data_IF_960540424793
#
_entry.id   IF_960540424793
#
_cell.length_a   1.000
_cell.length_b   1.000
_cell.length_c   1.000
_cell.angle_alpha   90.00
_cell.angle_beta   90.00
_cell.angle_gamma   90.00
#
_symmetry.space_group_name_H-M   'P 1'
#
loop_
_entity.id
_entity.type
_entity.pdbx_description
1 polymer ?
#
# COMPACT_ATOMS: atom_id res chain seq x y z
N UNK A 1 -9.63 13.07 32.83
CA UNK A 1 -9.63 13.05 31.58
C UNK A 1 -9.04 11.72 30.63
N UNK A 2 -9.37 11.95 29.25
CA UNK A 2 -10.09 10.90 28.43
C UNK A 2 -8.53 10.33 28.24
N UNK A 3 -8.02 8.88 28.28
CA UNK A 3 -6.68 8.17 28.08
C UNK A 3 -7.12 7.30 27.11
N UNK A 4 -6.21 7.23 26.23
CA UNK A 4 -5.99 6.00 25.14
C UNK A 4 -4.74 5.07 24.87
N UNK A 5 -4.53 3.81 25.25
CA UNK A 5 -3.46 3.45 25.05
C UNK A 5 -3.26 2.82 23.10
N UNK A 6 -2.59 2.83 22.87
CA UNK A 6 -2.26 2.40 21.22
C UNK A 6 -1.39 1.06 21.11
N UNK A 7 -1.64 0.20 20.85
CA UNK A 7 -0.74 -0.71 20.45
C UNK A 7 -0.25 -1.33 18.91
N UNK A 8 1.09 -0.40 18.53
CA UNK A 8 1.18 -0.78 17.23
C UNK A 8 1.41 0.73 16.36
N UNK A 9 2.87 1.34 16.25
CA UNK A 9 3.38 2.43 15.59
C UNK A 9 3.57 2.27 13.98
N UNK A 10 2.53 1.48 13.61
CA UNK A 10 2.20 1.61 12.32
C UNK A 10 1.41 2.29 11.95
N UNK A 11 1.36 2.79 10.17
CA UNK A 11 0.70 3.93 9.43
C UNK A 11 -0.91 4.13 10.55
N UNK A 12 -1.39 2.74 10.65
CA UNK A 12 -3.03 2.97 11.51
C UNK A 12 -3.25 3.49 12.83
N UNK A 13 -1.86 3.29 13.40
CA UNK A 13 -1.61 3.46 15.07
C UNK A 13 -0.95 5.13 15.21
N UNK A 14 -0.49 5.42 14.31
CA UNK A 14 0.36 6.67 14.22
C UNK A 14 -1.35 7.99 13.97
N UNK A 15 -1.72 7.31 12.97
CA UNK A 15 -3.17 8.11 12.18
C UNK A 15 -4.11 8.65 13.84
N UNK A 16 -4.37 6.76 14.08
CA UNK A 16 -4.95 6.86 15.74
C UNK A 16 -3.96 7.85 16.63
N UNK A 17 -3.12 8.17 16.55
CA UNK A 17 -2.35 8.43 17.33
C UNK A 17 -3.09 10.14 17.60
N UNK A 18 -2.64 10.77 16.12
CA UNK A 18 -2.56 12.28 15.91
C UNK A 18 -3.76 12.65 15.94
N UNK A 19 -5.16 11.57 15.39
CA UNK A 19 -6.42 12.40 15.04
C UNK A 19 -6.87 12.18 17.13
N UNK A 20 -6.49 10.67 17.73
CA UNK A 20 -6.92 10.90 19.31
C UNK A 20 -6.11 12.22 20.34
N UNK A 21 -4.95 12.49 20.05
CA UNK A 21 -4.43 13.55 20.36
C UNK A 21 -5.12 15.26 19.88
N UNK A 22 -5.43 15.36 18.70
CA UNK A 22 -6.05 16.28 18.30
C UNK A 22 -7.91 16.32 19.12
N UNK A 23 -8.39 15.11 19.22
CA UNK A 23 -9.60 15.19 19.73
C UNK A 23 -9.55 15.31 21.81
N UNK A 24 -8.30 15.71 22.15
CA UNK A 24 -7.90 15.94 23.50
C UNK A 24 -7.81 14.66 24.63
N UNK A 25 -7.29 13.41 24.01
CA UNK A 25 -6.82 12.45 24.13
C UNK A 25 -5.56 12.24 25.15
N UNK A 26 -5.54 11.88 25.84
CA UNK A 26 -4.13 11.54 26.47
C UNK A 26 -3.53 10.33 25.71
N UNK A 27 -2.43 9.83 25.11
CA UNK A 27 -2.60 9.32 23.89
C UNK A 27 -1.05 8.17 24.76
N UNK A 28 -0.89 6.94 24.90
CA UNK A 28 0.08 6.70 25.22
C UNK A 28 0.27 5.10 23.85
N UNK A 29 1.26 5.46 23.18
CA UNK A 29 1.78 4.92 22.22
C UNK A 29 2.77 3.07 22.22
N UNK A 30 2.38 2.31 22.05
CA UNK A 30 3.67 1.00 22.20
C UNK A 30 3.89 0.73 20.66
N UNK A 31 5.25 0.42 20.60
CA UNK A 31 5.81 -0.18 19.60
C UNK A 31 6.93 -1.12 19.70
N UNK A 32 6.81 -2.50 19.56
CA UNK A 32 7.39 -3.91 19.66
C UNK A 32 8.87 -3.26 19.21
N UNK A 33 8.99 -2.65 17.79
CA UNK A 33 10.24 -2.24 16.77
C UNK A 33 10.60 -0.82 17.74
N UNK A 34 11.98 -1.54 17.54
CA UNK A 34 12.56 0.19 18.43
C UNK A 34 12.78 1.75 17.07
N UNK A 35 11.56 1.02 16.35
CA UNK A 35 11.40 2.07 15.01
C UNK A 35 9.78 2.38 14.60
N UNK A 36 9.33 2.97 14.50
CA UNK A 36 7.52 3.47 14.08
C UNK A 36 7.77 3.00 12.33
N UNK A 37 6.16 3.12 11.81
CA UNK A 37 6.08 3.11 10.56
C UNK A 37 5.31 1.49 10.06
N UNK A 38 5.90 0.33 11.09
CA UNK A 38 5.37 -0.94 10.51
C UNK A 38 5.89 -1.75 9.46
N UNK A 39 5.23 -2.13 8.78
CA UNK A 39 4.98 -2.60 7.08
C UNK A 39 5.90 -1.61 6.24
N UNK A 40 5.54 -0.53 6.27
CA UNK A 40 5.99 0.30 6.03
C UNK A 40 7.18 1.68 6.57
N UNK A 41 8.12 0.91 6.25
CA UNK A 41 9.40 1.80 7.33
C UNK A 41 10.58 1.57 6.47
N UNK A 42 11.71 2.55 6.93
CA UNK A 42 12.83 2.65 6.68
C UNK A 42 13.44 1.54 7.33
N UNK A 43 14.57 0.46 6.68
CA UNK A 43 15.62 -0.34 7.01
C UNK A 43 16.90 0.32 8.00
N UNK A 44 17.48 -0.49 8.26
CA UNK A 44 19.06 -0.01 8.87
C UNK A 44 19.99 -0.48 7.75
N UNK A 45 19.51 -0.91 6.76
CA UNK A 45 20.48 -0.81 5.51
C UNK A 45 20.45 0.31 4.94
N UNK A 46 21.48 1.08 4.32
CA UNK A 46 22.07 1.96 3.33
C UNK A 46 22.87 2.30 2.22
N UNK A 47 22.14 2.74 1.25
CA UNK A 47 23.00 2.58 0.19
C UNK A 47 23.39 4.22 0.51
N UNK A 48 24.37 4.97 -0.47
CA UNK A 48 24.90 6.42 -0.39
C UNK A 48 24.53 6.74 0.79
N UNK A 49 24.61 6.32 1.98
CA UNK A 49 24.36 7.17 2.75
C UNK A 49 23.13 7.12 3.18
N UNK A 50 21.84 6.99 2.55
CA UNK A 50 20.10 7.02 2.69
C UNK A 50 20.33 5.52 3.29
N UNK A 51 18.61 5.70 4.00
CA UNK A 51 18.51 4.07 4.39
C UNK A 51 17.58 3.31 3.01
N UNK A 52 17.85 2.01 2.78
CA UNK A 52 16.59 1.05 2.42
C UNK A 52 15.56 1.16 2.75
N UNK A 53 14.66 1.11 2.00
CA UNK A 53 13.20 0.63 2.51
C UNK A 53 12.34 -1.04 2.81
N UNK A 54 11.76 -1.10 3.76
CA UNK A 54 11.23 -2.49 3.59
C UNK A 54 10.27 -3.11 2.36
N UNK A 55 10.39 -2.39 1.19
CA UNK A 55 9.89 -1.79 0.23
C UNK A 55 9.27 -0.95 -0.14
N UNK A 56 9.03 -1.02 -1.85
CA UNK A 56 8.99 -0.05 -2.98
C UNK A 56 7.39 0.12 -2.48
N UNK A 57 7.04 1.91 -2.16
CA UNK A 57 5.49 1.89 -2.19
C UNK A 57 5.24 2.85 -2.72
N UNK A 58 3.89 3.29 -3.12
CA UNK A 58 3.83 4.11 -4.50
C UNK A 58 2.30 4.73 -3.48
N UNK A 59 1.75 6.07 -3.66
CA UNK A 59 0.52 6.20 -3.21
C UNK A 59 -0.01 6.59 -4.57
N UNK A 60 -1.42 7.20 -4.43
CA UNK A 60 -1.83 7.60 -5.36
C UNK A 60 -2.57 8.82 -5.13
N UNK A 61 -3.05 10.05 -6.15
CA UNK A 61 -3.44 11.37 -5.45
C UNK A 61 -4.70 11.08 -4.93
N UNK A 62 -5.62 9.86 -5.08
CA UNK A 62 -6.76 9.48 -4.30
C UNK A 62 -6.93 9.46 -2.73
N UNK A 63 -5.41 9.25 -2.19
CA UNK A 63 -5.09 8.78 -1.13
C UNK A 63 -5.03 10.39 0.04
N UNK A 64 -6.64 10.68 0.27
CA UNK A 64 -6.89 12.04 0.85
C UNK A 64 -6.26 11.87 1.84
N UNK A 65 -7.05 10.87 2.65
CA UNK A 65 -6.77 11.11 4.36
C UNK A 65 -5.28 11.12 4.94
N UNK A 66 -4.77 10.22 3.92
CA UNK A 66 -2.71 10.34 4.02
C UNK A 66 -1.74 11.37 3.32
N UNK A 67 -2.44 12.06 2.86
CA UNK A 67 -2.21 13.57 2.35
C UNK A 67 -2.26 14.95 3.47
N UNK A 68 -3.73 14.44 4.05
CA UNK A 68 -4.31 15.14 4.85
C UNK A 68 -3.41 15.11 6.31
N UNK A 69 -3.07 13.87 6.64
CA UNK A 69 -2.03 13.67 7.78
C UNK A 69 -1.13 14.16 7.95
N UNK A 70 -0.35 13.67 6.75
CA UNK A 70 0.72 14.45 6.09
C UNK A 70 1.19 15.70 6.75
N UNK A 71 -0.39 16.83 6.27
CA UNK A 71 -0.38 18.13 6.42
C UNK A 71 -0.23 18.61 7.42
N UNK A 72 -1.40 17.68 8.59
CA UNK A 72 -1.34 17.80 9.99
C UNK A 72 -0.38 17.75 11.01
N UNK A 73 0.66 16.47 10.58
CA UNK A 73 1.98 16.76 11.53
C UNK A 73 2.66 17.45 10.45
N UNK A 74 2.71 18.82 9.82
CA UNK A 74 3.61 19.73 9.19
C UNK A 74 4.49 19.31 8.10
N UNK A 75 3.99 18.41 7.42
CA UNK A 75 4.55 17.88 6.15
C UNK A 75 3.93 18.77 5.16
N UNK A 76 5.13 19.06 4.19
CA UNK A 76 4.35 19.07 2.58
C UNK A 76 4.14 17.53 1.91
N UNK A 77 3.22 17.26 1.48
CA UNK A 77 3.42 16.22 0.39
C UNK A 77 4.26 16.85 -0.68
N UNK A 78 4.06 17.89 -1.76
CA UNK A 78 5.09 17.98 -2.56
C UNK A 78 6.33 18.03 -2.88
N UNK A 79 7.15 18.34 -1.74
CA UNK A 79 8.22 18.12 -1.47
C UNK A 79 8.64 16.64 -1.39
N UNK A 80 7.94 15.60 -0.19
CA UNK A 80 8.07 14.50 -0.24
C UNK A 80 7.61 13.56 -1.26
N UNK A 81 6.91 13.91 -2.27
CA UNK A 81 6.38 12.69 -3.29
C UNK A 81 6.55 13.41 -4.39
N UNK A 82 7.07 12.68 -5.06
CA UNK A 82 6.96 12.97 -6.63
C UNK A 82 5.42 12.84 -7.77
N UNK A 83 5.07 13.66 -8.16
CA UNK A 83 3.62 13.29 -8.36
C UNK A 83 4.00 12.91 -10.25
N UNK A 84 3.45 11.74 -10.97
CA UNK A 84 3.61 11.44 -12.18
C UNK A 84 2.31 11.12 -12.59
N UNK A 85 2.12 11.75 -13.78
CA UNK A 85 0.72 11.27 -14.13
C UNK A 85 0.68 9.05 -14.38
N UNK A 86 -0.75 8.39 -14.50
CA UNK A 86 -0.30 7.39 -14.47
C UNK A 86 0.15 6.66 -15.87
N UNK A 87 1.51 6.05 -16.01
CA UNK A 87 2.02 5.62 -17.09
C UNK A 87 2.69 4.27 -17.04
N UNK A 88 1.89 3.36 -17.46
CA UNK A 88 2.40 2.08 -17.54
C UNK A 88 3.12 1.55 -18.61
N UNK A 89 3.76 2.76 -19.31
CA UNK A 89 4.42 1.95 -20.69
C UNK A 89 5.76 1.22 -20.09
N UNK A 90 6.06 -0.11 -21.14
CA UNK A 90 6.90 -0.81 -20.76
C UNK A 90 8.29 -0.42 -21.34
N UNK A 91 9.17 -1.25 -20.73
CA UNK A 91 10.53 -1.01 -21.63
C UNK A 91 10.63 -0.74 -23.27
N UNK A 92 9.73 -1.21 -23.83
CA UNK A 92 9.78 -1.83 -25.35
C UNK A 92 9.08 -0.34 -25.92
N UNK A 93 8.36 0.53 -25.17
CA UNK A 93 7.70 1.72 -25.25
C UNK A 93 6.12 1.71 -25.47
N UNK A 94 5.84 0.00 -25.37
CA UNK A 94 4.52 -0.26 -25.83
C UNK A 94 3.57 0.12 -24.59
N UNK A 95 2.33 0.39 -24.41
CA UNK A 95 1.34 -0.01 -22.95
C UNK A 95 0.82 1.68 -22.96
N UNK A 96 -0.24 2.07 -21.89
CA UNK A 96 -0.77 2.96 -21.73
C UNK A 96 -0.12 3.96 -21.08
N UNK A 97 -0.62 5.50 -21.22
CA UNK A 97 0.28 6.56 -20.39
C UNK A 97 -0.99 7.55 -20.49
N UNK A 98 -1.59 8.17 -19.18
CA UNK A 98 -2.36 8.75 -19.03
C UNK A 98 -2.33 10.09 -19.21
N UNK A 99 -2.44 11.39 -20.45
CA UNK A 99 -2.36 12.88 -20.31
C UNK A 99 -2.71 13.45 -19.21
N UNK A 100 -2.22 14.86 -18.82
CA UNK A 100 -2.23 15.29 -17.49
C UNK A 100 -3.35 16.26 -18.10
N UNK A 101 -4.73 15.36 -18.38
CA UNK A 101 -5.62 15.92 -18.58
C UNK A 101 -7.20 15.72 -17.38
N UNK A 102 -8.29 16.92 -17.24
CA UNK A 102 -9.11 16.26 -16.46
C UNK A 102 -9.65 14.99 -17.05
N UNK A 103 -10.38 14.00 -16.48
CA UNK A 103 -11.48 12.75 -16.27
C UNK A 103 -12.54 13.15 -16.88
N UNK A 104 -13.23 12.74 -18.08
CA UNK A 104 -12.39 11.35 -18.65
C UNK A 104 -11.23 11.39 -20.17
N UNK A 105 -11.41 13.08 -20.44
CA UNK A 105 -10.82 13.36 -21.62
C UNK A 105 -9.06 12.22 -21.20
N UNK A 106 -8.37 12.17 -20.36
CA UNK A 106 -7.45 11.89 -20.43
C UNK A 106 -7.49 10.43 -20.82
N UNK A 107 -8.24 9.44 -19.90
CA UNK A 107 -8.27 8.35 -20.28
C UNK A 107 -9.31 8.08 -21.44
N UNK A 108 -9.78 8.76 -22.61
CA UNK A 108 -10.09 8.43 -23.34
C UNK A 108 -8.77 8.92 -24.67
N UNK A 109 -8.03 10.06 -23.99
CA UNK A 109 -6.77 10.14 -24.77
C UNK A 109 -5.97 9.23 -25.20
N UNK A 110 -5.78 8.83 -23.21
CA UNK A 110 -4.75 8.05 -23.11
C UNK A 110 -5.00 6.19 -24.09
N UNK A 111 -6.01 5.65 -23.80
CA UNK A 111 -6.84 4.85 -24.14
C UNK A 111 -6.63 4.70 -26.16
N UNK A 112 -6.89 6.01 -26.51
CA UNK A 112 -6.75 6.20 -28.13
C UNK A 112 -4.78 6.31 -28.60
N UNK A 113 -4.36 6.62 -27.61
CA UNK A 113 -2.78 6.82 -28.00
C UNK A 113 -1.82 5.54 -27.51
N UNK A 114 -2.67 4.18 -26.58
CA UNK A 114 -1.84 3.85 -26.42
C UNK A 114 -1.20 2.52 -27.46
N UNK A 115 0.17 2.20 -27.13
CA UNK A 115 1.11 1.99 -27.73
C UNK A 115 1.06 0.50 -28.15
N UNK A 116 1.05 -0.18 -29.41
CA UNK A 116 0.95 -1.75 -29.34
C UNK A 116 -0.07 -2.21 -29.39
N UNK A 117 -1.98 -1.34 -29.13
CA UNK A 117 -2.52 -2.02 -29.22
C UNK A 117 -3.47 -2.00 -30.29
N UNK A 118 -4.31 -2.69 -30.63
CA UNK A 118 -5.38 -2.68 -31.76
C UNK A 118 -6.39 -2.07 -31.60
N UNK A 119 -6.82 -1.97 -32.58
CA UNK A 119 -8.26 -0.93 -32.01
C UNK A 119 -9.99 -1.62 -31.55
N UNK A 120 -9.48 -3.44 -31.71
CA UNK A 120 -10.42 -3.92 -31.00
C UNK A 120 -10.01 -4.11 -29.59
N UNK A 121 -8.79 -4.20 -29.04
CA UNK A 121 -8.64 -3.77 -28.10
C UNK A 121 -9.04 -2.40 -27.17
N UNK A 122 -8.92 -1.34 -27.79
CA UNK A 122 -8.78 0.02 -27.22
C UNK A 122 -10.53 0.25 -27.40
N UNK A 123 -11.55 -0.56 -28.27
CA UNK A 123 -13.04 -0.38 -28.12
C UNK A 123 -13.41 -1.73 -26.80
N UNK A 124 -13.17 -2.87 -26.87
CA UNK A 124 -13.13 -3.59 -25.68
C UNK A 124 -12.93 -2.83 -24.42
N UNK A 125 -11.70 -1.55 -24.08
CA UNK A 125 -11.59 -1.01 -22.63
C UNK A 125 -12.41 -0.53 -22.55
N UNK A 126 -13.24 0.72 -23.82
CA UNK A 126 -14.07 1.64 -23.28
C UNK A 126 -14.99 1.10 -22.76
N UNK A 127 -15.73 -0.21 -23.84
CA UNK A 127 -16.96 -0.87 -23.48
C UNK A 127 -16.54 -1.47 -22.17
N UNK A 128 -15.82 -2.03 -21.95
CA UNK A 128 -15.73 -2.40 -20.45
C UNK A 128 -15.85 -1.30 -19.46
N UNK A 129 -15.40 -0.20 -19.49
CA UNK A 129 -15.31 1.16 -18.40
C UNK A 129 -16.20 1.56 -18.83
N UNK A 130 -17.35 1.74 -19.55
CA UNK A 130 -18.90 2.16 -19.73
C UNK A 130 -19.83 1.61 -19.08
N UNK A 131 -19.47 -0.11 -19.17
CA UNK A 131 -20.30 -0.90 -18.47
C UNK A 131 -19.96 -0.71 -16.77
N UNK A 132 -19.06 -0.58 -16.32
CA UNK A 132 -18.53 -0.60 -15.20
C UNK A 132 -18.90 0.96 -14.51
N UNK A 133 -19.12 1.60 -15.25
CA UNK A 133 -19.87 3.21 -15.02
C UNK A 133 -20.91 2.96 -14.68
N UNK A 134 -21.61 2.39 -15.53
CA UNK A 134 -23.07 1.92 -15.65
C UNK A 134 -23.59 1.62 -14.58
N UNK A 135 -22.85 0.29 -14.54
CA UNK A 135 -22.90 -0.49 -13.58
C UNK A 135 -22.67 0.26 -11.70
N UNK A 136 -22.05 1.08 -11.75
CA UNK A 136 -21.90 2.48 -10.27
C UNK A 136 -20.54 1.57 -9.62
N UNK A 137 -19.86 0.93 -10.79
CA UNK A 137 -18.69 -0.05 -10.48
C UNK A 137 -18.92 -1.08 -9.45
N UNK A 138 -19.90 -1.57 -9.69
CA UNK A 138 -20.69 -2.57 -8.27
C UNK A 138 -20.45 -4.19 -9.34
N UNK A 139 -20.37 -5.19 -9.09
CA UNK A 139 -20.39 -6.96 -9.17
C UNK A 139 -21.18 -7.39 -8.34
N UNK A 140 -21.07 -8.71 -8.98
CA UNK A 140 -20.81 -10.17 -7.81
C UNK A 140 -20.09 -10.15 -6.82
N UNK A 141 -20.48 -10.20 -5.60
CA UNK A 141 -19.27 -10.19 -4.54
C UNK A 141 -18.39 -11.54 -4.70
N UNK A 142 -18.73 -12.44 -5.03
CA UNK A 142 -18.45 -13.73 -5.63
C UNK A 142 -17.29 -13.33 -6.70
N UNK A 143 -17.19 -12.37 -7.38
CA UNK A 143 -16.20 -12.70 -8.65
C UNK A 143 -14.94 -12.55 -8.75
N UNK A 144 -14.47 -12.68 -9.29
CA UNK A 144 -12.87 -12.61 -9.33
C UNK A 144 -12.98 -11.77 -10.49
N UNK A 145 -11.43 -11.02 -10.56
CA UNK A 145 -10.92 -9.63 -11.49
C UNK A 145 -11.13 -10.63 -12.86
N UNK A 146 -10.47 -11.38 -13.23
CA UNK A 146 -10.51 -12.79 -13.72
C UNK A 146 -11.94 -12.94 -14.96
N UNK A 147 -12.66 -13.14 -13.61
CA UNK A 147 -13.92 -13.19 -14.24
C UNK A 147 -14.91 -11.82 -14.53
N UNK A 148 -14.67 -11.06 -13.75
CA UNK A 148 -14.83 -9.32 -13.81
C UNK A 148 -14.24 -9.50 -15.76
N UNK A 149 -13.27 -9.53 -16.12
CA UNK A 149 -12.91 -9.43 -16.97
C UNK A 149 -13.43 -10.41 -18.30
N UNK A 150 -14.00 -11.35 -18.08
CA UNK A 150 -14.13 -12.10 -18.99
C UNK A 150 -15.89 -11.68 -19.25
N UNK A 151 -16.83 -11.48 -18.16
CA UNK A 151 -18.24 -11.15 -18.44
C UNK A 151 -18.12 -9.63 -19.15
N UNK A 152 -16.74 -8.93 -18.78
CA UNK A 152 -17.25 -7.52 -20.04
C UNK A 152 -16.37 -7.62 -21.27
N UNK A 153 -15.63 -8.48 -21.68
CA UNK A 153 -15.44 -9.47 -23.22
C UNK A 153 -13.71 -8.49 -23.22
N UNK A 154 -13.07 -8.06 -22.23
CA UNK A 154 -12.02 -7.33 -22.81
C UNK A 154 -11.15 -8.55 -23.52
N UNK A 155 -10.69 -7.68 -24.36
CA UNK A 155 -9.48 -8.91 -25.10
C UNK A 155 -8.57 -8.60 -24.08
N UNK A 156 -7.50 -10.72 -24.82
CA UNK A 156 -6.62 -11.21 -24.04
C UNK A 156 -5.67 -9.46 -23.54
N UNK A 157 -5.05 -9.39 -24.64
CA UNK A 157 -3.65 -7.98 -24.63
C UNK A 157 -4.37 -7.10 -23.65
N UNK A 158 -5.43 -6.50 -23.35
CA UNK A 158 -5.52 -5.33 -22.35
C UNK A 158 -5.68 -6.16 -21.31
N UNK A 159 -5.96 -7.49 -21.29
CA UNK A 159 -6.27 -8.24 -19.85
C UNK A 159 -4.64 -8.21 -19.22
N UNK A 160 -3.83 -8.70 -20.13
CA UNK A 160 -2.71 -9.17 -19.58
C UNK A 160 -1.72 -8.04 -19.75
N UNK A 161 -1.49 -6.87 -20.24
CA UNK A 161 -1.25 -5.42 -20.14
C UNK A 161 -1.41 -4.27 -19.28
N UNK A 162 -2.89 -4.34 -18.65
CA UNK A 162 -3.00 -3.51 -18.16
C UNK A 162 -3.70 -4.41 -17.03
N UNK A 163 -4.67 -4.77 -16.76
CA UNK A 163 -5.15 -5.22 -15.79
C UNK A 163 -5.09 -6.17 -14.75
N UNK A 164 -4.28 -6.86 -15.51
CA UNK A 164 -3.21 -7.60 -14.49
C UNK A 164 -2.34 -7.03 -13.93
N UNK A 165 -1.28 -6.16 -14.29
CA UNK A 165 -0.16 -5.38 -13.70
C UNK A 165 -0.91 -4.58 -12.36
N UNK A 166 -2.23 -4.14 -13.21
CA UNK A 166 -2.97 -2.88 -12.10
C UNK A 166 -3.58 -3.81 -11.02
N UNK A 167 -3.98 -4.76 -11.17
CA UNK A 167 -4.75 -6.09 -10.01
C UNK A 167 -3.43 -6.12 -9.08
N UNK A 168 -2.35 -7.00 -9.47
CA UNK A 168 -1.38 -6.63 -8.51
C UNK A 168 -0.61 -5.85 -7.77
N UNK A 169 -0.51 -4.57 -8.43
CA UNK A 169 -0.33 -3.32 -7.65
C UNK A 169 -1.18 -2.95 -6.88
N UNK A 170 -2.55 -3.26 -6.99
CA UNK A 170 -3.44 -2.22 -6.16
C UNK A 170 -4.03 -3.28 -5.13
N UNK A 171 -3.97 -5.02 -5.43
CA UNK A 171 -4.46 -6.06 -5.03
C UNK A 171 -3.51 -6.83 -3.67
N UNK A 172 -2.20 -7.01 -4.45
CA UNK A 172 -1.47 -7.95 -4.59
C UNK A 172 -1.66 -9.22 -4.17
N UNK A 173 -2.40 -9.44 -5.35
CA UNK A 173 -3.27 -10.63 -5.16
C UNK A 173 -3.54 -11.07 -6.83
N UNK A 174 -3.33 -12.63 -7.36
CA UNK A 174 -3.25 -12.63 -8.52
C UNK A 174 -4.76 -12.22 -9.33
N UNK A 175 -5.07 -12.06 -10.27
CA UNK A 175 -6.28 -11.58 -11.00
C UNK A 175 -6.92 -13.13 -10.72
N UNK A 176 -6.75 -14.26 -10.74
CA UNK A 176 -8.02 -15.54 -10.43
C UNK A 176 -8.15 -15.76 -9.18
N UNK A 177 -7.63 -14.91 -8.52
CA UNK A 177 -8.12 -15.26 -7.08
C UNK A 177 -8.62 -13.87 -6.49
N UNK A 178 -8.48 -12.46 -6.95
CA UNK A 178 -8.45 -10.91 -6.54
C UNK A 178 -9.96 -10.78 -6.72
N UNK A 179 -10.71 -10.06 -5.50
CA UNK A 179 -12.04 -9.51 -5.47
C UNK A 179 -11.96 -8.46 -6.80
N UNK A 180 -13.17 -8.79 -7.43
CA UNK A 180 -13.64 -7.66 -8.50
C UNK A 180 -13.93 -6.37 -8.12
N UNK A 181 -14.97 -6.81 -6.45
CA UNK A 181 -15.64 -5.59 -5.76
C UNK A 181 -14.82 -5.23 -5.52
N UNK A 182 -13.72 -5.01 -4.69
CA UNK A 182 -12.32 -4.67 -4.09
C UNK A 182 -11.48 -3.46 -5.26
N UNK A 183 -11.02 -4.58 -6.16
CA UNK A 183 -10.72 -3.82 -7.78
C UNK A 183 -11.44 -2.84 -8.07
N UNK A 184 -12.88 -2.81 -9.01
CA UNK A 184 -13.45 -1.68 -9.33
C UNK A 184 -13.70 -0.51 -8.13
N UNK A 185 -13.35 -0.88 -6.51
CA UNK A 185 -13.92 0.30 -5.92
C UNK A 185 -12.45 1.12 -6.02
N UNK A 186 -11.08 0.30 -5.93
CA UNK A 186 -10.07 0.83 -6.46
C UNK A 186 -9.83 1.73 -8.02
N UNK A 187 -10.72 1.48 -8.68
CA UNK A 187 -10.57 1.96 -9.99
C UNK A 187 -11.12 3.01 -9.88
N UNK A 188 -12.63 3.13 -9.46
CA UNK A 188 -13.62 4.04 -9.38
C UNK A 188 -13.16 5.03 -8.46
N UNK A 189 -12.68 4.86 -7.57
CA UNK A 189 -11.45 6.12 -6.79
C UNK A 189 -10.17 6.68 -7.26
N UNK A 190 -9.74 5.97 -8.00
CA UNK A 190 -8.48 6.71 -8.67
C UNK A 190 -9.23 7.24 -9.86
N UNK A 191 -9.76 6.74 -10.89
CA UNK A 191 -10.37 7.38 -12.11
C UNK A 191 -11.04 8.43 -12.27
N UNK A 192 -12.12 8.60 -10.74
CA UNK A 192 -13.15 9.34 -10.57
C UNK A 192 -13.65 10.10 -9.40
N UNK A 193 -12.15 9.78 -8.76
CA UNK A 193 -11.71 10.99 -7.70
C UNK A 193 -11.67 12.14 -7.41
N UNK A 194 -11.69 12.87 -9.33
CA UNK A 194 -11.26 14.13 -9.14
C UNK A 194 -10.31 13.98 -10.05
N UNK A 195 -9.50 15.50 -10.38
CA UNK A 195 -8.24 16.11 -10.80
C UNK A 195 -7.13 15.00 -10.40
N UNK A 196 -6.26 14.87 -10.91
CA UNK A 196 -5.18 14.41 -10.62
C UNK A 196 -5.11 12.95 -9.36
N UNK A 197 -6.21 12.27 -9.22
CA UNK A 197 -6.84 11.43 -8.22
C UNK A 197 -5.85 10.40 -8.38
N UNK A 198 -5.46 9.74 -9.96
CA UNK A 198 -5.16 8.44 -10.87
C UNK A 198 -3.58 8.47 -10.90
N UNK A 199 -3.29 10.32 -10.62
CA UNK A 199 -1.53 10.32 -10.11
C UNK A 199 -0.69 9.33 -9.16
N UNK A 200 0.35 9.03 -9.29
CA UNK A 200 1.54 7.96 -9.31
C UNK A 200 2.01 9.34 -8.54
N UNK A 201 1.94 9.01 -6.80
CA UNK A 201 3.20 9.88 -5.82
C UNK A 201 4.08 8.87 -5.25
N UNK A 202 5.07 8.89 -5.74
CA UNK A 202 6.41 8.14 -5.38
C UNK A 202 6.81 9.08 -4.66
N UNK A 203 7.24 8.18 -3.71
CA UNK A 203 8.42 8.30 -2.15
C UNK A 203 9.58 9.44 -3.21
N UNK A 204 10.27 10.56 -2.62
CA UNK A 204 11.39 11.18 -2.48
C UNK A 204 12.62 10.99 -1.81
N UNK A 205 11.76 10.71 -0.22
CA UNK A 205 12.44 10.55 0.57
C UNK A 205 12.46 8.56 1.04
N UNK A 206 13.06 8.39 2.22
CA UNK A 206 12.72 6.84 2.73
C UNK A 206 11.34 6.95 3.26
N UNK A 207 10.42 5.56 3.68
CA UNK A 207 9.42 5.33 4.52
C UNK A 207 9.41 6.38 5.94
N UNK A 208 10.55 6.38 6.55
CA UNK A 208 10.69 6.80 7.74
C UNK A 208 10.33 8.05 7.93
N UNK A 209 11.26 9.01 7.02
CA UNK A 209 11.19 10.47 6.93
C UNK A 209 9.74 10.80 6.15
N UNK A 210 8.78 9.99 5.19
CA UNK A 210 7.81 10.48 4.63
C UNK A 210 6.55 10.87 5.57
N UNK A 211 6.87 9.86 6.43
CA UNK A 211 5.27 10.33 7.64
C UNK A 211 5.66 9.72 9.37
N UNK A 212 6.15 8.70 9.31
CA UNK A 212 5.98 8.00 11.05
C UNK A 212 7.45 9.32 11.57
N UNK A 213 7.75 9.41 11.42
CA UNK A 213 9.23 10.10 12.14
C UNK A 213 8.26 11.35 12.52
N UNK A 214 7.86 11.84 10.91
CA UNK A 214 7.25 13.16 11.97
C UNK A 214 5.71 12.83 12.60
N UNK A 215 5.14 12.26 12.29
CA UNK A 215 4.00 11.69 13.74
C UNK A 215 4.64 11.28 15.34
N UNK A 216 5.88 10.99 15.21
CA UNK A 216 6.74 10.55 16.46
C UNK A 216 6.94 12.30 16.97
N UNK A 217 7.56 12.83 16.16
CA UNK A 217 7.91 14.09 16.81
C UNK A 217 6.62 15.34 17.34
N UNK A 218 5.66 14.89 16.51
CA UNK A 218 4.04 15.87 16.31
C UNK A 218 3.92 15.34 17.87
N UNK A 219 3.23 13.90 17.82
CA UNK A 219 3.05 12.77 19.03
C UNK A 219 3.90 14.10 20.69
N UNK A 220 4.98 13.81 20.31
CA UNK A 220 5.73 13.91 21.31
C UNK A 220 6.05 15.80 21.93
N UNK A 221 5.46 16.14 21.31
CA UNK A 221 5.62 17.89 21.19
C UNK A 221 4.45 18.32 22.08
N UNK A 222 3.31 17.13 21.87
CA UNK A 222 1.87 17.36 22.62
C UNK A 222 1.55 16.42 23.59
N UNK A 223 2.72 15.99 24.13
CA UNK A 223 2.54 15.24 25.47
C UNK A 223 2.40 13.95 25.26
N UNK A 224 2.28 13.34 24.08
CA UNK A 224 2.09 11.62 24.17
C UNK A 224 3.51 11.23 24.35
N UNK A 225 2.69 10.04 25.40
CA UNK A 225 3.78 8.82 25.76
C UNK A 225 4.27 7.83 24.87
N UNK A 226 5.63 8.13 24.35
CA UNK A 226 5.80 6.96 23.43
C UNK A 226 7.02 6.35 23.92
N UNK A 227 6.41 4.43 23.69
CA UNK A 227 7.44 3.73 24.03
C UNK A 227 8.11 2.58 22.72
N UNK A 228 9.17 2.94 22.22
CA UNK A 228 9.55 1.65 21.08
C UNK A 228 10.16 0.92 22.22
N UNK A 229 10.69 -0.42 21.35
CA UNK A 229 11.26 -1.49 21.46
C UNK A 229 10.42 -2.10 22.54
N UNK A 230 9.39 -1.89 22.72
CA UNK A 230 8.15 -2.31 24.05
C UNK A 230 6.92 -2.75 23.34
N UNK A 231 7.33 -4.68 23.77
CA UNK A 231 6.13 -5.43 22.95
C UNK A 231 5.25 -5.65 24.30
N UNK A 232 3.75 -5.39 23.99
CA UNK A 232 3.07 -5.91 24.81
C UNK A 232 2.77 -7.24 24.96
N UNK A 233 2.74 -8.02 26.39
CA UNK A 233 2.24 -9.38 26.65
C UNK A 233 0.46 -9.25 26.70
N UNK A 234 -0.23 -10.58 26.42
CA UNK A 234 -1.47 -10.29 26.67
C UNK A 234 -1.85 -10.05 27.78
N UNK A 235 -1.09 -10.93 28.92
CA UNK A 235 -1.78 -9.91 30.85
C UNK A 235 -1.42 -8.39 30.47
N UNK A 236 -0.35 -8.07 30.25
CA UNK A 236 -0.73 -6.73 30.33
C UNK A 236 -1.62 -5.89 29.39
N UNK A 237 -1.77 -6.42 28.33
CA UNK A 237 -2.94 -6.13 27.98
C UNK A 237 -4.27 -6.06 28.17
N UNK A 238 -4.20 -6.96 29.38
CA UNK A 238 -5.84 -7.56 30.57
C UNK A 238 -5.49 -6.59 31.24
N UNK A 239 -4.76 -5.91 32.08
CA UNK A 239 -4.78 -5.52 33.47
C UNK A 239 -4.34 -4.20 32.49
N UNK A 240 -4.38 -3.32 31.49
CA UNK A 240 -4.95 -2.25 30.74
C UNK A 240 -6.51 -2.18 30.58
N UNK A 241 -6.76 -3.08 30.01
CA UNK A 241 -8.31 -3.33 29.80
C UNK A 241 -9.06 -3.22 30.72
N UNK A 242 -8.41 -3.72 31.91
CA UNK A 242 -9.13 -3.96 33.45
C UNK A 242 -9.47 -2.43 34.09
N UNK A 243 -8.13 -1.48 33.78
CA UNK A 243 -8.21 -0.05 34.50
C UNK A 243 -9.22 0.76 33.78
N UNK A 244 -9.94 0.23 32.95
CA UNK A 244 -11.20 1.13 32.32
C UNK A 244 -10.56 2.29 31.55
N UNK A 245 -8.98 1.99 30.83
CA UNK A 245 -8.68 3.01 29.74
C UNK A 245 -9.15 2.22 28.40
N UNK A 246 -9.64 3.35 27.62
CA UNK A 246 -9.57 2.49 25.94
C UNK A 246 -8.13 2.17 25.17
N UNK A 247 -8.25 1.14 25.22
CA UNK A 247 -7.28 0.43 24.18
C UNK A 247 -7.27 0.17 23.07
N UNK A 248 -6.77 0.49 21.93
CA UNK A 248 -6.47 0.66 20.37
C UNK A 248 -5.71 -0.51 19.85
N UNK A 249 -5.44 -1.88 19.53
CA UNK A 249 -4.95 -2.53 18.79
C UNK A 249 -5.02 -1.98 17.34
N UNK A 250 -3.55 -1.42 17.29
CA UNK A 250 -3.18 -1.32 15.51
C UNK A 250 -1.97 -2.01 15.02
N UNK A 251 -1.97 -2.59 15.89
CA UNK A 251 -0.76 -4.26 15.54
C UNK A 251 -1.32 -5.28 14.20
N UNK A 252 -0.58 -5.71 13.53
CA UNK A 252 -0.98 -6.86 12.28
C UNK A 252 -1.88 -7.95 13.09
N UNK A 253 -2.51 -8.39 12.39
CA UNK A 253 -3.72 -9.33 12.57
C UNK A 253 -3.10 -9.92 13.60
N UNK A 254 -2.28 -11.07 13.26
CA UNK A 254 -1.86 -12.38 14.32
C UNK A 254 -1.16 -11.76 15.58
N UNK A 255 -0.83 -10.86 15.53
CA UNK A 255 -0.25 -10.13 17.02
C UNK A 255 -1.79 -9.57 17.29
N UNK A 256 -2.94 -9.32 16.96
CA UNK A 256 -3.63 -8.52 17.70
C UNK A 256 -4.72 -10.04 18.17
N UNK A 257 -4.62 -10.72 16.96
CA UNK A 257 -5.16 -12.17 18.14
C UNK A 257 -4.73 -13.01 19.20
N UNK A 258 -3.41 -12.90 18.84
CA UNK A 258 -2.58 -12.85 20.02
C UNK A 258 -2.80 -12.49 21.66
N UNK A 259 -3.34 -10.83 21.60
CA UNK A 259 -3.35 -9.93 22.41
C UNK A 259 -4.85 -10.32 23.07
N UNK A 260 -5.77 -10.41 22.24
CA UNK A 260 -7.10 -10.33 22.41
C UNK A 260 -8.02 -11.82 22.77
N UNK A 261 -6.83 -12.90 22.87
CA UNK A 261 -7.18 -14.43 22.83
C UNK A 261 -8.23 -14.23 24.04
N UNK A 262 -8.18 -14.04 25.25
CA UNK A 262 -8.44 -14.50 26.25
C UNK A 262 -10.02 -13.11 26.10
N UNK A 263 -9.63 -12.43 25.88
CA UNK A 263 -11.06 -11.29 25.52
C UNK A 263 -12.08 -11.48 24.82
N UNK A 264 -11.58 -11.66 23.64
CA UNK A 264 -12.29 -12.00 22.66
C UNK A 264 -12.01 -13.21 21.37
N UNK A 265 -12.43 -14.20 22.29
CA UNK A 265 -11.42 -15.61 21.42
C UNK A 265 -12.02 -15.23 20.06
N UNK A 266 -13.71 -15.26 19.49
CA UNK A 266 -13.92 -15.32 18.54
C UNK A 266 -13.61 -14.20 17.75
N UNK A 267 -13.38 -12.92 17.54
CA UNK A 267 -12.85 -12.15 16.77
C UNK A 267 -11.20 -12.18 16.97
N UNK A 268 -10.31 -12.97 17.79
CA UNK A 268 -8.70 -13.15 17.80
C UNK A 268 -8.81 -14.42 16.93
N UNK A 269 -9.57 -15.19 16.48
CA UNK A 269 -10.04 -16.81 15.57
C UNK A 269 -9.85 -16.10 14.50
N UNK A 270 -10.49 -14.63 14.14
CA UNK A 270 -11.38 -14.17 12.89
C UNK A 270 -9.70 -13.27 12.18
N UNK A 271 -9.38 -12.89 13.36
CA UNK A 271 -7.95 -12.37 12.60
C UNK A 271 -6.49 -13.30 12.54
N UNK A 272 -6.70 -14.46 13.44
CA UNK A 272 -5.98 -15.57 13.30
C UNK A 272 -5.72 -16.18 11.58
N UNK A 273 -7.30 -16.24 11.28
CA UNK A 273 -7.43 -16.82 9.68
C UNK A 273 -7.09 -16.08 8.50
N UNK A 274 -6.82 -14.76 8.88
CA UNK A 274 -6.54 -14.15 7.72
C UNK A 274 -5.31 -14.72 7.21
N UNK A 275 -5.41 -15.23 5.62
CA UNK A 275 -4.00 -15.33 5.01
C UNK A 275 -3.58 -13.74 4.19
N UNK A 276 -2.04 -14.23 3.79
CA UNK A 276 -1.99 -12.67 3.36
C UNK A 276 -0.52 -13.29 2.39
N UNK A 277 -0.56 -12.50 1.48
CA UNK A 277 0.64 -12.70 0.13
C UNK A 277 1.87 -11.34 0.80
N UNK A 278 2.50 -12.33 -0.02
CA UNK A 278 4.23 -11.30 0.43
C UNK A 278 4.52 -10.11 -1.29
N UNK A 279 5.27 -9.11 -0.80
CA UNK A 279 5.80 -8.38 -1.53
C UNK A 279 7.25 -8.89 -1.45
N UNK A 280 8.30 -8.35 -2.61
CA UNK A 280 9.50 -8.59 -2.75
C UNK A 280 10.18 -7.00 -3.48
N UNK A 281 11.10 -6.68 -2.57
CA UNK A 281 11.84 -5.62 -3.57
C UNK A 281 13.26 -6.01 -3.21
N UNK A 282 13.77 -6.15 -4.89
CA UNK A 282 15.41 -6.25 -5.01
C UNK A 282 15.49 -4.99 -5.43
N UNK A 283 16.68 -4.81 -4.46
CA UNK A 283 17.54 -3.72 -5.11
C UNK A 283 19.19 -3.75 -5.77
N UNK A 284 19.34 -3.18 -7.09
CA UNK A 284 19.96 -3.26 -8.35
C UNK A 284 20.80 -2.53 -7.94
N UNK A 285 22.34 -2.29 -7.75
CA UNK A 285 23.03 -1.29 -8.45
C UNK A 285 23.60 -1.56 -9.64
N UNK A 286 23.77 -0.33 -10.35
CA UNK A 286 24.10 -0.23 -12.24
C UNK A 286 25.36 0.34 -11.82
N UNK A 287 26.79 -0.28 -12.21
CA UNK A 287 27.75 -0.03 -11.76
C UNK A 287 28.71 0.68 -13.11
N UNK A 288 27.85 0.71 -14.31
CA UNK A 288 27.97 1.70 -15.49
C UNK A 288 28.40 2.87 -15.08
N UNK A 289 29.46 3.66 -15.49
CA UNK A 289 29.50 5.13 -15.19
C UNK A 289 29.13 5.90 -16.25
N UNK A 290 28.53 5.19 -17.49
CA UNK A 290 27.29 5.86 -18.69
C UNK A 290 26.09 6.02 -17.99
N UNK A 291 25.69 5.34 -17.06
CA UNK A 291 23.66 5.17 -16.69
C UNK A 291 23.90 6.30 -16.17
N UNK A 292 23.07 7.51 -16.44
CA UNK A 292 22.51 8.65 -16.42
C UNK A 292 20.94 8.39 -15.62
N UNK A 293 20.41 7.18 -15.66
CA UNK A 293 18.98 6.73 -15.11
C UNK A 293 18.31 5.79 -15.87
N UNK A 294 16.96 5.83 -15.71
CA UNK A 294 15.94 4.92 -16.78
C UNK A 294 15.96 6.45 -17.41
N UNK A 295 14.50 6.02 -18.09
CA UNK A 295 13.66 7.14 -19.40
C UNK A 295 12.83 7.82 -18.47
N UNK A 296 12.46 6.89 -17.14
CA UNK A 296 11.52 7.38 -16.69
C UNK A 296 11.84 7.00 -14.72
N UNK A 297 11.06 7.95 -13.88
CA UNK A 297 11.36 7.19 -12.64
C UNK A 297 10.80 5.64 -12.05
N UNK A 298 9.66 5.36 -12.92
CA UNK A 298 9.12 4.12 -12.56
C UNK A 298 8.78 3.46 -14.39
N UNK A 299 9.09 2.32 -14.43
CA UNK A 299 9.27 1.56 -15.79
C UNK A 299 8.38 0.27 -15.58
N UNK A 300 7.41 0.09 -16.12
CA UNK A 300 6.52 -1.18 -16.51
C UNK A 300 7.41 -2.37 -17.24
N UNK A 301 7.70 -3.88 -16.30
CA UNK A 301 8.33 -4.89 -17.36
C UNK A 301 7.15 -6.01 -17.05
N UNK A 302 7.62 -6.66 -17.88
CA UNK A 302 7.07 -7.64 -19.00
C UNK A 302 7.11 -8.75 -17.76
N UNK A 303 5.99 -9.20 -17.43
CA UNK A 303 6.06 -10.39 -16.07
C UNK A 303 5.78 -11.63 -16.84
N UNK A 304 6.54 -12.54 -15.77
CA UNK A 304 5.88 -14.39 -15.74
C UNK A 304 6.82 -15.02 -15.05
N UNK A 305 6.78 -16.33 -15.21
CA UNK A 305 7.04 -17.44 -14.41
C UNK A 305 8.82 -17.32 -14.15
N UNK A 306 9.55 -16.32 -15.37
CA UNK A 306 11.18 -17.09 -14.91
C UNK A 306 11.48 -14.58 -15.09
N UNK A 307 10.57 -13.80 -15.03
CA UNK A 307 10.97 -12.77 -15.11
C UNK A 307 9.45 -12.12 -14.39
N UNK A 308 9.73 -12.04 -12.51
CA UNK A 308 8.84 -11.97 -11.47
C UNK A 308 8.08 -10.40 -11.33
N UNK A 309 9.14 -9.32 -11.76
CA UNK A 309 9.03 -8.06 -11.37
C UNK A 309 8.36 -7.31 -12.40
N UNK A 310 7.41 -6.72 -11.66
CA UNK A 310 6.24 -6.05 -12.50
C UNK A 310 6.91 -4.54 -12.95
N UNK A 311 7.65 -3.86 -11.86
CA UNK A 311 7.90 -2.91 -12.19
C UNK A 311 9.40 -2.48 -11.68
N UNK A 312 10.26 -1.73 -11.97
CA UNK A 312 11.37 -0.88 -11.50
C UNK A 312 11.34 0.39 -11.39
N UNK A 313 12.22 0.74 -9.96
CA UNK A 313 12.10 2.05 -9.90
C UNK A 313 13.55 2.82 -10.06
N UNK A 314 13.57 3.97 -10.33
CA UNK A 314 15.02 4.66 -10.35
C UNK A 314 15.01 5.54 -9.41
N UNK A 315 15.52 5.00 -7.82
CA UNK A 315 16.33 5.58 -6.84
C UNK A 315 16.60 6.66 -6.91
N UNK A 316 17.30 6.95 -8.52
CA UNK A 316 18.53 7.98 -8.66
C UNK A 316 17.67 9.34 -9.09
N UNK A 317 16.83 8.84 -9.85
CA UNK A 317 15.81 10.04 -10.27
C UNK A 317 14.68 10.34 -8.94
N UNK A 318 13.86 9.66 -8.39
CA UNK A 318 13.34 9.96 -7.37
C UNK A 318 14.35 10.27 -5.76
N UNK A 319 15.19 9.92 -5.25
CA UNK A 319 15.83 10.18 -4.02
C UNK A 319 16.84 10.40 -4.21
N UNK A 320 18.04 10.24 -5.17
CA UNK A 320 19.31 11.05 -5.70
C UNK A 320 20.06 9.65 -5.34
N UNK A 321 19.83 8.42 -5.08
CA UNK A 321 20.45 7.53 -4.84
C UNK A 321 20.50 7.12 -6.06
N UNK A 322 21.87 8.00 -7.16
CA UNK A 322 21.99 7.10 -8.47
C UNK A 322 22.77 5.88 -8.44
N UNK A 323 22.70 5.33 -9.61
CA UNK A 323 22.64 3.90 -10.08
C UNK A 323 21.99 2.97 -8.88
N UNK A 324 21.16 3.00 -8.17
CA UNK A 324 20.17 2.12 -7.40
C UNK A 324 19.18 1.95 -8.51
N UNK A 325 18.52 0.97 -8.18
CA UNK A 325 17.22 0.38 -8.63
C UNK A 325 16.41 -0.53 -7.93
N UNK A 326 15.47 -0.38 -7.96
CA UNK A 326 14.30 -0.94 -7.25
C UNK A 326 13.40 -1.54 -8.07
N UNK A 327 13.68 -3.02 -8.04
CA UNK A 327 12.16 -4.18 -9.06
C UNK A 327 11.72 -4.88 -7.60
N UNK A 328 10.31 -4.79 -7.74
CA UNK A 328 9.11 -4.93 -7.62
C UNK A 328 8.24 -6.04 -8.05
N UNK A 329 8.17 -7.02 -6.83
CA UNK A 329 7.72 -8.62 -7.56
C UNK A 329 6.33 -8.53 -6.24
N UNK A 330 5.25 -8.27 -6.83
CA UNK A 330 3.92 -8.71 -5.77
C UNK A 330 3.38 -10.00 -5.67
N UNK A 331 2.64 -10.29 -5.31
CA UNK A 331 1.91 -11.83 -5.16
C UNK A 331 3.65 -12.71 -5.29
N UNK A 332 4.65 -12.58 -4.53
CA UNK A 332 5.90 -13.05 -4.54
C UNK A 332 5.34 -14.56 -3.82
N UNK A 333 5.89 -15.16 -4.31
CA UNK A 333 5.85 -17.07 -4.30
C UNK A 333 7.48 -17.73 -4.35
N UNK A 334 8.20 -16.91 -4.93
CA UNK A 334 9.48 -17.24 -5.62
C UNK A 334 10.60 -17.32 -4.15
N UNK A 335 11.48 -18.27 -3.42
CA UNK A 335 12.36 -17.62 -2.85
C UNK A 335 13.40 -17.21 -3.26
N UNK A 336 13.92 -16.83 -1.36
CA UNK A 336 14.78 -14.97 -1.75
C UNK A 336 15.75 -14.97 -2.89
N UNK A 337 16.81 -16.28 -2.92
CA UNK A 337 17.88 -16.03 -3.77
C UNK A 337 17.49 -16.25 -5.59
N UNK A 338 16.59 -17.46 -5.83
CA UNK A 338 16.15 -17.36 -7.07
C UNK A 338 15.60 -16.00 -7.48
N UNK A 339 14.35 -15.39 -6.52
CA UNK A 339 14.30 -14.00 -6.89
C UNK A 339 15.10 -13.09 -7.42
N UNK A 340 15.99 -13.02 -6.46
CA UNK A 340 17.41 -11.98 -7.26
C UNK A 340 17.99 -12.13 -8.56
N UNK A 341 18.28 -13.52 -8.75
CA UNK A 341 18.52 -13.70 -10.12
C UNK A 341 17.80 -14.06 -10.68
N UNK A 342 16.58 -14.51 -11.05
CA UNK A 342 15.37 -13.84 -11.95
C UNK A 342 15.29 -12.21 -11.90
N UNK A 343 15.35 -11.47 -11.21
CA UNK A 343 14.87 -9.97 -11.19
C UNK A 343 16.40 -9.29 -11.54
N UNK A 344 17.45 -9.78 -11.19
CA UNK A 344 18.32 -9.36 -11.93
C UNK A 344 18.48 -9.66 -13.70
N UNK A 345 18.45 -10.82 -14.08
CA UNK A 345 18.18 -10.91 -15.51
C UNK A 345 17.03 -10.54 -16.11
N UNK A 346 16.00 -10.48 -15.79
CA UNK A 346 14.52 -10.11 -16.32
C UNK A 346 14.46 -8.16 -16.08
N UNK A 347 15.49 -7.57 -15.18
CA UNK A 347 16.15 -6.06 -15.49
C UNK A 347 17.22 -5.77 -16.51
N UNK A 348 18.31 -6.40 -16.56
CA UNK A 348 19.09 -6.30 -17.07
C UNK A 348 18.51 -6.92 -18.69
N UNK A 349 17.83 -7.82 -18.84
CA UNK A 349 17.82 -8.12 -20.28
C UNK A 349 16.34 -7.27 -20.71
N UNK A 350 15.57 -6.62 -20.34
CA UNK A 350 14.67 -5.81 -20.67
C UNK A 350 14.53 -4.31 -20.81
N UNK A 351 15.79 -3.68 -19.97
CA UNK A 351 16.28 -2.72 -19.92
C UNK A 351 17.66 -2.21 -20.47
N UNK A 352 18.53 -3.50 -21.11
CA UNK A 352 19.77 -3.54 -21.84
C UNK A 352 21.11 -2.76 -20.90
N UNK A 353 20.47 -3.64 -19.39
CA UNK A 353 21.87 -2.86 -18.92
C UNK A 353 22.58 -3.97 -18.23
N UNK A 354 23.70 -3.97 -18.13
CA UNK A 354 25.07 -5.01 -18.47
C UNK A 354 25.55 -5.08 -16.80
N UNK A 355 25.75 -4.21 -16.63
CA UNK A 355 26.96 -3.99 -15.09
C UNK A 355 25.79 -3.98 -14.16
N UNK A 356 24.83 -4.96 -13.54
CA UNK A 356 23.80 -4.70 -12.76
C UNK A 356 24.44 -5.70 -11.10
N UNK A 357 24.30 -5.16 -10.01
CA UNK A 357 25.00 -5.68 -8.71
C UNK A 357 23.12 -6.17 -8.31
N UNK A 358 23.21 -7.12 -7.48
CA UNK A 358 22.52 -7.43 -6.47
C UNK A 358 22.86 -6.77 -5.44
N UNK A 359 22.21 -5.37 -4.82
CA UNK A 359 22.73 -5.21 -3.13
C UNK A 359 21.87 -5.66 -2.39
N UNK A 360 20.72 -6.21 -2.11
CA UNK A 360 19.60 -6.21 -1.19
C UNK A 360 18.26 -6.89 -2.03
N UNK A 361 18.09 -7.88 -1.00
CA UNK A 361 16.28 -8.54 -1.81
C UNK A 361 15.43 -8.37 -0.45
N UNK A 362 14.42 -7.76 -0.52
CA UNK A 362 13.65 -7.83 0.65
C UNK A 362 12.72 -8.44 0.22
N UNK A 363 12.04 -9.36 1.00
CA UNK A 363 10.65 -9.89 1.19
C UNK A 363 9.86 -9.52 2.35
N UNK A 364 8.76 -8.99 2.39
CA UNK A 364 7.86 -8.79 3.67
C UNK A 364 6.96 -9.88 2.98
N UNK A 365 7.04 -11.02 3.76
CA UNK A 365 5.93 -12.29 3.65
C UNK A 365 4.60 -12.35 3.95
N UNK A 366 3.83 -11.51 4.61
CA UNK A 366 2.56 -10.28 5.25
C UNK A 366 2.49 -9.28 4.87
N UNK A 367 2.95 -9.11 3.71
CA UNK A 367 2.99 -7.71 3.20
C UNK A 367 1.51 -6.94 3.30
N UNK A 368 0.11 -7.71 2.46
CA UNK A 368 -1.02 -7.45 2.57
C UNK A 368 -2.09 -8.52 2.65
N UNK A 369 -2.74 -8.26 2.90
CA UNK A 369 -4.13 -9.22 2.83
C UNK A 369 -4.29 -10.08 1.52
N UNK A 370 -4.59 -11.37 1.61
CA UNK A 370 -5.39 -11.96 0.02
C UNK A 370 -6.64 -11.39 0.02
N UNK A 371 -6.27 -10.48 -1.11
CA UNK A 371 -7.55 -9.70 -1.53
C UNK A 371 -8.85 -10.39 -1.80
N UNK A 372 -9.08 -11.75 -1.93
CA UNK A 372 -10.56 -12.65 -2.14
C UNK A 372 -11.65 -11.92 -2.41
N UNK A 373 -12.45 -12.85 -3.04
CA UNK A 373 -13.88 -12.18 -3.12
C UNK A 373 -14.11 -12.91 -1.55
N UNK A 374 -15.42 -12.40 -1.48
CA UNK A 374 -16.01 -12.82 0.17
C UNK A 374 -14.91 -12.64 1.33
N UNK A 375 -14.05 -12.03 1.33
CA UNK A 375 -12.71 -11.85 2.56
C UNK A 375 -13.43 -11.59 3.87
N UNK A 376 -13.74 -12.05 4.95
CA UNK A 376 -14.94 -11.69 5.70
C UNK A 376 -13.39 -11.31 7.28
N UNK A 377 -13.51 -9.68 7.05
CA UNK A 377 -12.75 -9.15 7.42
C UNK A 377 -13.65 -8.17 8.96
N UNK A 378 -12.56 -8.89 10.10
CA UNK A 378 -13.02 -8.30 11.87
C UNK A 378 -13.29 -7.10 11.53
N UNK A 379 -14.67 -7.30 12.57
CA UNK A 379 -15.16 -5.64 12.98
C UNK A 379 -14.10 -4.38 13.95
N UNK A 380 -13.86 -3.13 13.69
CA UNK A 380 -13.43 -2.30 14.46
C UNK A 380 -13.60 -2.63 16.03
N UNK A 381 -14.82 -2.98 16.76
CA UNK A 381 -14.87 -3.40 17.83
C UNK A 381 -14.66 -4.54 18.55
N UNK A 382 -13.38 -4.59 19.24
CA UNK A 382 -13.75 -6.10 19.68
C UNK A 382 -14.27 -6.52 21.20
N UNK A 383 -13.95 -5.51 21.91
CA UNK A 383 -14.64 -5.43 23.38
C UNK A 383 -15.18 -4.63 23.73
N UNK A 384 -16.15 -4.50 25.02
CA UNK A 384 -16.03 -3.23 25.83
C UNK A 384 -14.68 -2.48 25.86
N UNK A 385 -14.60 -1.28 25.59
CA UNK A 385 -13.26 -0.60 26.15
C UNK A 385 -11.71 -0.41 24.99
N UNK A 386 -11.77 -1.88 24.14
CA UNK A 386 -10.99 -2.95 23.56
C UNK A 386 -11.63 -2.80 21.89
N UNK A 387 -10.64 -2.34 20.89
CA UNK A 387 -10.82 -1.85 19.61
C UNK A 387 -9.75 -2.14 18.75
N UNK A 388 -9.80 -2.16 17.70
CA UNK A 388 -8.75 -2.31 16.70
C UNK A 388 -8.79 -1.63 15.12
N UNK A 389 -7.83 -1.03 14.54
CA UNK A 389 -7.79 -0.49 13.57
C UNK A 389 -6.20 -1.40 12.92
N UNK A 390 -6.59 -0.87 11.48
CA UNK A 390 -5.02 -1.50 10.69
C UNK A 390 -6.33 -1.42 9.18
N UNK A 391 -5.31 -1.87 8.23
CA UNK A 391 -5.22 -2.26 6.64
C UNK A 391 -6.31 -3.80 7.01
N UNK A 392 -6.01 -4.50 7.88
CA UNK A 392 -6.76 -5.77 7.96
C UNK A 392 -8.51 -5.68 8.53
N UNK A 393 -8.52 -4.46 9.02
CA UNK A 393 -10.06 -4.09 9.67
C UNK A 393 -11.00 -3.79 8.40
N UNK A 394 -12.46 -4.26 8.78
CA UNK A 394 -13.65 -3.96 7.54
C UNK A 394 -13.72 -2.65 7.23
N UNK A 395 -13.60 -2.61 5.94
CA UNK A 395 -13.52 -1.33 5.08
C UNK A 395 -13.73 -1.53 3.60
N UNK A 396 -13.69 -0.63 2.57
CA UNK A 396 -13.92 -0.60 1.65
C UNK A 396 -12.49 -1.13 0.67
N UNK A 397 -11.26 -0.65 1.01
CA UNK A 397 -10.30 -0.59 0.58
C UNK A 397 -9.41 -2.22 0.11
N UNK A 398 -8.35 -2.48 -0.57
CA UNK A 398 -7.67 -3.37 0.17
C UNK A 398 -6.80 -3.26 0.82
N UNK A 399 -5.84 -3.92 1.38
CA UNK A 399 -4.22 -3.48 2.67
C UNK A 399 -3.46 -2.03 1.75
N UNK A 400 -3.77 -0.98 2.11
CA UNK A 400 -3.03 -0.05 1.39
C UNK A 400 -2.62 1.07 2.44
N UNK A 401 -1.57 1.99 2.04
CA UNK A 401 -1.39 2.99 3.47
C UNK A 401 -2.96 3.61 3.58
N UNK A 402 -3.52 4.19 3.15
CA UNK A 402 -4.88 4.78 3.08
C UNK A 402 -5.91 4.33 3.69
N UNK A 403 -5.87 2.69 3.40
CA UNK A 403 -7.19 1.72 4.33
C UNK A 403 -6.66 2.06 6.07
N UNK A 404 -5.34 1.82 6.10
CA UNK A 404 -4.81 2.12 7.42
C UNK A 404 -4.95 2.90 7.80
N UNK A 405 -4.49 4.21 7.80
CA UNK A 405 -5.04 6.07 8.25
C UNK A 405 -6.41 6.13 8.91
N UNK A 406 -7.13 5.55 7.30
CA UNK A 406 -8.50 6.27 7.66
C UNK A 406 -9.10 4.77 8.42
N UNK A 407 -8.65 3.66 8.59
CA UNK A 407 -9.40 2.94 9.59
C UNK A 407 -8.71 3.46 11.36
N UNK A 408 -7.50 3.99 11.38
CA UNK A 408 -7.20 4.69 12.61
C UNK A 408 -8.26 5.85 12.96
N UNK A 409 -8.30 6.70 12.18
CA UNK A 409 -8.82 7.88 12.11
C UNK A 409 -10.14 7.49 12.38
N UNK A 410 -10.84 6.43 11.80
CA UNK A 410 -12.85 6.23 11.68
C UNK A 410 -12.82 5.68 13.12
N UNK A 411 -11.78 4.88 13.71
CA UNK A 411 -12.11 4.52 15.26
C UNK A 411 -11.73 5.67 16.10
N UNK A 412 -11.40 6.30 16.34
CA UNK A 412 -11.27 7.44 17.22
C UNK A 412 -12.41 8.68 17.10
N UNK A 413 -13.15 8.15 15.60
CA UNK A 413 -14.11 9.39 15.84
C UNK A 413 -15.43 8.65 16.28
N UNK A 414 -15.15 7.20 16.01
CA UNK A 414 -16.36 6.20 17.02
C UNK A 414 -15.98 6.55 18.45
N UNK A 415 -14.69 6.36 18.95
CA UNK A 415 -14.69 6.06 20.64
C UNK A 415 -15.20 7.54 20.72
N UNK A 416 -14.85 8.53 20.25
CA UNK A 416 -14.84 9.75 20.63
C UNK A 416 -16.55 10.23 20.94
N UNK A 417 -17.25 9.63 20.25
CA UNK A 417 -19.03 9.50 20.24
C UNK A 417 -19.37 8.93 21.26
N UNK A 418 -19.16 7.67 21.26
CA UNK A 418 -19.76 6.51 22.87
C UNK A 418 -18.87 7.13 24.07
N UNK A 419 -18.14 8.02 24.46
CA UNK A 419 -17.34 8.51 25.01
C UNK A 419 -18.73 9.99 25.64
N UNK A 420 -19.48 10.39 24.87
CA UNK A 420 -19.70 11.78 25.18
C UNK A 420 -21.73 11.27 25.52
N UNK A 421 -22.30 10.31 24.92
CA UNK A 421 -23.25 9.42 25.35
C UNK A 421 -23.19 9.05 27.10
#
# INVERSE_FOLDING_TARGET
MKQLTIVGAGWAGLAAAVAATQAGWHVQLFEAANRAGGRARSLQQSFAGRPLDNGQHILIGAYRDTLALMRTVGLNPNDLLQRLPLDLRYADGQGLSLPNWPTPLNLLAGISCAKGWRITDKVSLIQAAWGWQCAKFECDRTWTVAQLCQVSELSPHVTTQLIEPLCLSALNTPMHEASATVFLRVLRDALLGGAGSSDLLVPRVDLGALLPDACLQWLNLRGAKIHLGKRLSALELEALHHNASSVLLACPPWEAARLAAHIAPQWANQCAALEHTAIATVYLRCEDESFTGLSQPMVALHSGPKAPAQFVFDKGALSGQRGLLAGVVSACTTERHALAEQVHAQVSQQLGLHRLEVIQTVVEKRATLACTPMLDRPEPFVANQLWACGDYIRGPYPSTLEGAVRSGQQVVAQLSQVTHG
#
